data_IF_646672403159
#
_entry.id   IF_646672403159
#
_cell.length_a   1.000
_cell.length_b   1.000
_cell.length_c   1.000
_cell.angle_alpha   90.00
_cell.angle_beta   90.00
_cell.angle_gamma   90.00
#
_symmetry.space_group_name_H-M   'P 1'
#
loop_
_entity.id
_entity.type
_entity.pdbx_description
1 polymer ?
#
# COMPACT_ATOMS: atom_id res chain seq x y z
N UNK A 1 73.41 7.88 -22.09
CA UNK A 1 72.56 8.10 -22.53
C UNK A 1 71.42 7.26 -21.64
N UNK A 2 70.53 7.95 -20.93
CA UNK A 2 69.21 7.04 -20.56
C UNK A 2 68.09 7.79 -20.67
N UNK A 3 67.19 7.15 -21.87
CA UNK A 3 65.87 7.41 -22.05
C UNK A 3 64.61 7.52 -21.39
N UNK A 4 64.57 8.31 -20.40
CA UNK A 4 63.46 8.31 -19.61
C UNK A 4 61.70 8.12 -20.73
N UNK A 5 61.12 7.18 -20.74
CA UNK A 5 59.73 6.98 -21.26
C UNK A 5 59.13 7.82 -20.64
N UNK A 6 58.60 8.78 -20.67
CA UNK A 6 57.01 9.36 -19.85
C UNK A 6 56.17 8.78 -19.66
N UNK A 7 55.12 8.27 -18.94
CA UNK A 7 54.11 7.71 -18.79
C UNK A 7 52.83 8.32 -18.93
N UNK A 8 52.34 7.83 -20.36
CA UNK A 8 51.22 8.23 -21.33
C UNK A 8 49.78 7.64 -20.65
N UNK A 9 50.12 6.83 -19.44
CA UNK A 9 48.88 5.77 -19.08
C UNK A 9 48.14 6.23 -18.20
N UNK A 10 48.42 6.99 -16.98
CA UNK A 10 47.60 7.33 -15.85
C UNK A 10 46.64 8.34 -16.43
N UNK A 11 46.30 9.32 -17.62
CA UNK A 11 45.13 10.18 -17.74
C UNK A 11 44.06 9.03 -18.44
N UNK A 12 44.85 8.24 -19.31
CA UNK A 12 43.63 8.10 -19.98
C UNK A 12 42.53 6.54 -19.17
N UNK A 13 43.63 5.98 -18.36
CA UNK A 13 42.73 5.26 -17.25
C UNK A 13 41.85 5.76 -16.37
N UNK A 14 42.23 6.97 -15.83
CA UNK A 14 41.41 7.77 -15.33
C UNK A 14 40.12 7.82 -15.93
N UNK A 15 40.39 8.78 -17.34
CA UNK A 15 39.14 8.71 -17.87
C UNK A 15 38.37 7.65 -18.13
N UNK A 16 38.39 6.24 -18.62
CA UNK A 16 37.79 4.98 -18.72
C UNK A 16 37.19 4.80 -17.89
N UNK A 17 37.43 4.56 -16.14
CA UNK A 17 37.22 4.65 -15.17
C UNK A 17 36.16 5.68 -14.83
N UNK A 18 36.20 6.80 -15.20
CA UNK A 18 35.06 7.92 -14.62
C UNK A 18 33.81 7.27 -16.24
N UNK A 19 34.48 7.25 -17.18
CA UNK A 19 33.18 7.10 -18.03
C UNK A 19 32.54 5.61 -17.63
N UNK A 20 33.41 4.21 -17.19
CA UNK A 20 32.11 3.20 -16.80
C UNK A 20 31.65 3.67 -15.51
N UNK A 21 32.04 4.45 -14.48
CA UNK A 21 31.05 5.54 -13.36
C UNK A 21 30.26 5.65 -14.01
N UNK A 22 29.95 6.71 -14.86
CA UNK A 22 29.14 7.57 -15.14
C UNK A 22 28.15 6.59 -15.75
N UNK A 23 28.82 5.50 -16.81
CA UNK A 23 27.46 4.57 -17.48
C UNK A 23 26.91 3.63 -16.22
N UNK A 24 27.72 3.54 -15.60
CA UNK A 24 27.25 2.84 -14.10
C UNK A 24 26.11 3.35 -13.47
N UNK A 25 26.55 5.10 -13.19
CA UNK A 25 25.90 5.84 -12.52
C UNK A 25 24.41 5.55 -13.84
N UNK A 26 24.37 6.09 -14.56
CA UNK A 26 23.41 5.95 -15.76
C UNK A 26 22.64 4.82 -16.29
N UNK A 27 23.21 3.69 -16.19
CA UNK A 27 22.31 2.04 -15.47
C UNK A 27 21.61 2.00 -14.28
N UNK A 28 22.18 2.46 -13.49
CA UNK A 28 21.68 2.65 -12.19
C UNK A 28 20.41 3.71 -12.04
N UNK A 29 20.42 5.20 -12.56
CA UNK A 29 19.47 6.05 -12.95
C UNK A 29 18.19 5.37 -14.04
N UNK A 30 18.78 4.68 -14.67
CA UNK A 30 17.58 3.99 -15.32
C UNK A 30 16.86 3.12 -15.26
N UNK A 31 17.34 2.68 -13.98
CA UNK A 31 16.48 0.92 -13.68
C UNK A 31 15.23 1.49 -12.71
N UNK A 32 15.09 2.57 -12.47
CA UNK A 32 13.87 2.92 -11.22
C UNK A 32 13.02 4.12 -12.53
N UNK A 33 13.27 4.44 -13.42
CA UNK A 33 11.75 4.89 -14.81
C UNK A 33 11.32 3.81 -15.15
N UNK A 34 9.39 4.43 -14.96
CA UNK A 34 8.65 3.46 -14.92
C UNK A 34 8.28 3.20 -16.46
N UNK A 35 8.27 2.38 -17.23
CA UNK A 35 8.07 2.40 -19.23
C UNK A 35 6.98 1.65 -19.27
N UNK A 36 6.51 1.81 -20.10
CA UNK A 36 4.71 1.20 -20.63
C UNK A 36 5.16 -0.54 -21.51
N UNK A 37 4.94 -1.03 -20.19
CA UNK A 37 4.81 -2.73 -20.76
C UNK A 37 4.94 -3.37 -22.30
N UNK A 38 6.11 -3.92 -22.57
CA UNK A 38 5.77 -4.58 -24.20
C UNK A 38 4.80 -6.11 -24.04
N UNK A 39 3.91 -5.61 -25.04
CA UNK A 39 3.09 -6.89 -25.14
C UNK A 39 3.45 -7.91 -24.96
N UNK A 40 4.83 -8.61 -25.18
CA UNK A 40 5.33 -9.96 -25.07
C UNK A 40 6.00 -10.10 -23.58
N UNK A 41 6.21 -8.98 -22.68
CA UNK A 41 6.12 -9.16 -21.27
C UNK A 41 4.96 -9.11 -20.62
N UNK A 42 3.93 -8.85 -20.60
CA UNK A 42 2.56 -8.72 -20.14
C UNK A 42 2.71 -9.62 -18.97
N UNK A 43 2.80 -10.85 -19.40
CA UNK A 43 2.47 -11.99 -18.19
C UNK A 43 4.31 -12.61 -17.56
N UNK A 44 4.86 -11.98 -17.58
CA UNK A 44 6.00 -12.42 -17.23
C UNK A 44 6.29 -11.24 -15.75
N UNK A 45 6.77 -12.33 -14.53
CA UNK A 45 6.67 -12.12 -13.50
C UNK A 45 7.60 -10.19 -13.67
N UNK A 46 7.43 -9.48 -12.91
CA UNK A 46 8.09 -8.05 -12.67
C UNK A 46 9.67 -8.88 -11.88
N UNK A 47 10.13 -8.10 -12.63
CA UNK A 47 11.77 -8.32 -11.80
C UNK A 47 12.12 -8.24 -10.52
N UNK A 48 11.66 -7.07 -10.03
CA UNK A 48 11.72 -6.79 -9.06
C UNK A 48 11.62 -7.33 -7.76
N UNK A 49 10.13 -8.73 -8.20
CA UNK A 49 10.18 -9.69 -7.18
C UNK A 49 10.91 -10.40 -6.84
N UNK A 50 11.82 -11.36 -8.28
CA UNK A 50 13.18 -11.53 -8.02
C UNK A 50 14.23 -11.04 -7.48
N UNK A 51 14.32 -9.55 -7.37
CA UNK A 51 15.72 -8.85 -6.45
C UNK A 51 14.92 -9.43 -4.53
N UNK A 52 13.85 -8.87 -4.20
CA UNK A 52 12.93 -9.11 -3.47
C UNK A 52 13.62 -10.58 -2.57
N UNK A 53 13.08 -11.91 -3.18
CA UNK A 53 13.76 -13.31 -3.27
C UNK A 53 14.26 -13.55 -2.39
N UNK A 54 16.03 -12.66 -3.37
CA UNK A 54 17.48 -12.63 -3.46
C UNK A 54 17.85 -12.14 -1.89
N UNK A 55 16.97 -10.82 -1.85
CA UNK A 55 17.39 -10.33 -0.20
C UNK A 55 16.55 -10.88 0.81
N UNK A 56 15.60 -11.74 0.99
CA UNK A 56 14.51 -11.63 1.78
C UNK A 56 15.11 -13.20 1.94
N UNK A 57 15.79 -13.82 1.19
CA UNK A 57 15.30 -15.31 1.49
C UNK A 57 13.68 -15.97 1.07
N UNK A 58 13.41 -15.22 1.02
CA UNK A 58 11.80 -15.73 0.82
C UNK A 58 11.67 -15.55 -0.34
N UNK A 59 10.80 -16.50 -1.06
CA UNK A 59 10.18 -16.98 -2.39
C UNK A 59 8.92 -16.29 -2.39
N UNK A 60 8.97 -15.37 -3.17
CA UNK A 60 7.69 -14.54 -3.80
C UNK A 60 7.10 -15.63 -4.91
N UNK A 61 5.84 -15.97 -4.39
CA UNK A 61 5.43 -16.17 -5.92
C UNK A 61 3.86 -15.72 -6.22
N UNK A 62 3.15 -15.78 -7.36
CA UNK A 62 1.60 -15.36 -8.06
C UNK A 62 0.75 -16.62 -6.92
N UNK A 63 1.06 -17.23 -6.83
CA UNK A 63 0.40 -18.31 -5.70
C UNK A 63 0.43 -17.78 -3.84
N UNK A 64 1.69 -17.65 -3.95
CA UNK A 64 1.44 -16.82 -2.54
C UNK A 64 0.80 -15.22 -2.20
N UNK A 65 0.90 -14.82 -3.17
CA UNK A 65 -0.05 -13.44 -2.97
C UNK A 65 -1.49 -13.90 -3.09
N UNK A 66 -1.82 -14.50 -4.22
CA UNK A 66 -3.44 -15.37 -4.16
C UNK A 66 -3.35 -15.60 -2.73
N UNK A 67 -2.57 -16.58 -2.57
CA UNK A 67 -3.44 -17.28 -1.26
C UNK A 67 -3.12 -16.21 0.04
N UNK A 68 -2.55 -15.29 0.33
CA UNK A 68 -2.49 -14.24 1.27
C UNK A 68 -3.61 -13.55 1.22
N UNK A 69 -3.90 -12.61 -0.42
CA UNK A 69 -5.40 -11.91 -0.80
C UNK A 69 -6.00 -12.56 -0.74
N UNK A 70 -6.40 -13.82 -0.80
CA UNK A 70 -7.51 -14.33 -1.25
C UNK A 70 -8.47 -15.14 0.84
N UNK A 71 -7.14 -15.12 1.94
CA UNK A 71 -6.93 -14.79 3.23
C UNK A 71 -8.03 -13.59 3.70
N UNK A 72 -7.59 -12.89 2.98
CA UNK A 72 -8.46 -11.36 3.65
C UNK A 72 -9.86 -11.42 2.72
N UNK A 73 -10.68 -11.18 4.04
CA UNK A 73 -12.31 -11.31 3.60
C UNK A 73 -13.07 -10.00 4.69
N UNK A 74 -13.74 -9.64 3.56
CA UNK A 74 -15.05 -8.85 4.60
C UNK A 74 -15.97 -9.52 4.73
N UNK A 75 -17.01 -8.90 6.53
CA UNK A 75 -17.96 -9.34 6.86
C UNK A 75 -19.06 -9.17 6.31
N UNK A 76 -19.92 -10.08 6.13
CA UNK A 76 -21.15 -10.54 5.08
C UNK A 76 -22.34 -9.03 5.59
N UNK A 77 -22.08 -8.37 6.40
CA UNK A 77 -22.93 -7.27 7.13
C UNK A 77 -22.34 -6.05 6.14
N UNK A 78 -21.45 -6.50 5.52
CA UNK A 78 -20.29 -5.17 4.91
C UNK A 78 -21.76 -4.88 3.23
N UNK A 79 -21.72 -3.63 3.10
CA UNK A 79 -22.92 -3.72 1.68
C UNK A 79 -21.90 -4.40 0.26
N UNK A 80 -22.74 -4.50 -0.37
CA UNK A 80 -22.08 -5.34 -1.60
C UNK A 80 -21.55 -4.75 -2.28
N UNK A 81 -21.87 -2.77 -2.74
CA UNK A 81 -20.37 -2.02 -3.29
C UNK A 81 -19.76 -2.41 -2.58
N UNK A 82 -19.27 -2.04 -1.21
CA UNK A 82 -17.84 -1.74 -0.70
C UNK A 82 -17.54 -3.24 -0.96
N UNK A 83 -17.93 -4.09 -0.79
CA UNK A 83 -17.64 -5.74 -1.35
C UNK A 83 -17.09 -5.95 -2.38
N UNK A 84 -17.68 -5.07 -3.69
CA UNK A 84 -17.55 -5.19 -4.91
C UNK A 84 -15.76 -4.56 -5.02
N UNK A 85 -16.29 -3.34 -4.45
CA UNK A 85 -14.89 -2.70 -4.72
C UNK A 85 -13.82 -3.39 -3.96
N UNK A 86 -14.18 -4.25 -3.10
CA UNK A 86 -12.56 -4.45 -2.14
C UNK A 86 -11.93 -5.47 -2.69
N UNK A 87 -13.04 -6.50 -3.30
CA UNK A 87 -12.92 -7.24 -4.71
C UNK A 87 -11.88 -7.03 -5.76
N UNK A 88 -12.19 -5.83 -6.35
CA UNK A 88 -11.57 -5.19 -7.34
C UNK A 88 -10.30 -4.35 -6.95
N UNK A 89 -10.14 -4.15 -5.59
CA UNK A 89 -9.02 -3.84 -5.02
C UNK A 89 -8.13 -4.89 -4.57
N UNK A 90 -8.56 -6.20 -4.67
CA UNK A 90 -7.55 -7.26 -4.51
C UNK A 90 -7.10 -7.99 -5.78
N UNK A 91 -8.26 -7.85 -6.99
CA UNK A 91 -7.70 -8.21 -8.17
C UNK A 91 -6.41 -7.23 -8.74
N UNK A 92 -6.46 -5.86 -8.38
CA UNK A 92 -5.53 -4.94 -8.72
C UNK A 92 -4.40 -5.21 -8.04
N UNK A 93 -4.12 -5.59 -6.91
CA UNK A 93 -2.99 -6.30 -5.86
C UNK A 93 -2.61 -8.02 -6.66
N UNK A 94 -3.33 -8.36 -7.25
CA UNK A 94 -2.47 -9.41 -8.00
C UNK A 94 -1.52 -9.23 -9.26
N UNK A 95 -2.08 -8.23 -9.89
CA UNK A 95 -2.01 -7.78 -11.33
C UNK A 95 0.05 -6.91 -10.50
N UNK A 96 0.05 -6.58 -9.47
CA UNK A 96 1.51 -6.04 -9.08
C UNK A 96 2.50 -6.91 -9.19
N UNK A 97 2.16 -8.50 -9.19
CA UNK A 97 2.73 -9.53 -9.94
C UNK A 97 3.14 -9.11 -11.24
N UNK A 98 2.96 -8.63 -11.85
CA UNK A 98 2.84 -8.39 -13.22
C UNK A 98 3.68 -6.89 -13.61
N UNK A 99 2.85 -5.77 -12.78
CA UNK A 99 3.60 -4.70 -13.17
C UNK A 99 3.71 -3.90 -11.49
N UNK A 100 4.65 -4.53 -10.78
CA UNK A 100 4.90 -3.73 -9.22
C UNK A 100 4.99 -2.42 -9.37
N UNK A 101 4.63 -1.16 -9.56
CA UNK A 101 4.43 0.00 -10.08
C UNK A 101 3.07 0.06 -10.15
N UNK A 102 1.89 -1.19 -10.10
CA UNK A 102 0.22 -0.81 -9.78
C UNK A 102 0.14 -1.13 -8.12
N UNK A 103 1.40 -1.14 -7.24
CA UNK A 103 1.55 -1.25 -5.98
C UNK A 103 0.70 0.16 -5.25
N UNK A 104 1.27 1.14 -5.45
CA UNK A 104 0.95 2.52 -4.91
C UNK A 104 -0.51 2.93 -5.45
N UNK A 105 -1.27 2.86 -6.50
CA UNK A 105 -2.29 2.37 -7.37
C UNK A 105 -3.71 1.53 -6.53
N UNK A 106 -2.96 0.44 -5.83
CA UNK A 106 -4.03 -0.55 -4.94
C UNK A 106 -3.70 -0.02 -3.63
N UNK A 107 -2.76 0.76 -3.17
CA UNK A 107 -2.57 1.12 -1.70
C UNK A 107 -3.57 2.54 -2.02
N UNK A 108 -3.53 3.81 -2.82
CA UNK A 108 -5.02 4.53 -2.88
C UNK A 108 -5.95 4.32 -2.86
N UNK A 109 -5.83 3.11 -4.06
CA UNK A 109 -7.70 2.23 -3.78
C UNK A 109 -8.25 1.89 -2.25
N UNK A 110 -7.33 1.43 -1.44
CA UNK A 110 -7.72 1.01 0.07
C UNK A 110 -7.84 1.96 0.33
N UNK A 111 -7.19 3.35 0.88
CA UNK A 111 -7.53 4.48 1.84
C UNK A 111 -9.22 5.47 1.03
N UNK A 112 -9.25 5.18 -0.26
CA UNK A 112 -10.11 5.74 -1.06
C UNK A 112 -11.54 5.16 -0.69
N UNK A 113 -11.50 3.42 -0.08
CA UNK A 113 -12.54 2.26 -0.20
C UNK A 113 -12.93 2.34 1.54
N UNK A 114 -11.59 2.89 2.47
CA UNK A 114 -11.86 3.24 3.97
C UNK A 114 -12.91 4.47 3.87
N UNK A 115 -12.40 5.83 3.16
CA UNK A 115 -13.27 6.36 3.43
C UNK A 115 -14.63 6.55 2.70
N UNK A 116 -14.74 6.08 1.91
CA UNK A 116 -16.34 5.59 0.96
C UNK A 116 -17.21 4.93 2.30
N UNK A 117 -16.56 3.66 2.80
CA UNK A 117 -17.47 2.40 3.45
C UNK A 117 -18.03 3.72 4.65
N UNK A 118 -17.06 4.83 5.45
CA UNK A 118 -17.08 5.52 5.99
C UNK A 118 -18.27 6.47 5.75
N UNK A 119 -18.20 7.23 4.63
CA UNK A 119 -19.84 7.75 4.18
C UNK A 119 -20.63 7.23 4.10
N UNK A 120 -20.44 5.88 3.68
CA UNK A 120 -21.47 5.59 3.52
C UNK A 120 -22.78 4.56 4.66
N UNK A 121 -21.83 4.20 6.02
CA UNK A 121 -22.16 4.26 6.83
C UNK A 121 -22.74 5.51 7.79
N UNK A 122 -22.02 6.80 7.39
CA UNK A 122 -22.79 7.85 8.21
C UNK A 122 -24.07 8.61 7.41
N UNK A 123 -24.13 8.21 5.75
CA UNK A 123 -25.21 8.75 4.92
C UNK A 123 -24.55 9.79 4.99
N UNK A 124 -23.28 10.37 4.48
CA UNK A 124 -22.56 11.83 4.38
C UNK A 124 -21.57 12.41 3.52
N UNK A 125 -21.81 11.91 2.32
CA UNK A 125 -21.00 12.15 0.74
C UNK A 125 -20.12 13.20 1.36
N UNK A 126 -20.46 14.57 1.77
CA UNK A 126 -19.58 15.64 1.52
C UNK A 126 -18.82 16.40 2.91
N UNK A 127 -19.04 14.84 4.34
CA UNK A 127 -18.18 14.99 5.25
C UNK A 127 -16.51 14.78 5.05
N UNK A 128 -15.37 15.29 5.29
CA UNK A 128 -14.23 15.25 5.07
C UNK A 128 -13.40 14.11 5.74
N UNK A 129 -12.55 13.57 5.38
CA UNK A 129 -11.83 12.02 5.42
C UNK A 129 -12.03 12.09 7.33
N UNK A 130 -11.19 13.22 7.88
CA UNK A 130 -10.67 13.38 9.13
C UNK A 130 -11.71 13.74 10.08
N UNK A 131 -13.13 13.95 9.42
CA UNK A 131 -14.40 14.28 10.19
C UNK A 131 -15.23 12.79 10.36
N UNK A 132 -15.00 11.63 9.73
CA UNK A 132 -15.61 10.66 9.45
C UNK A 132 -14.61 9.74 10.34
N UNK A 133 -13.67 9.83 10.44
CA UNK A 133 -12.73 9.02 11.04
C UNK A 133 -12.79 9.45 12.79
N UNK A 134 -12.56 10.73 13.10
CA UNK A 134 -13.14 10.85 14.22
C UNK A 134 -14.01 10.93 14.66
N UNK A 135 -15.21 10.94 13.64
CA UNK A 135 -16.76 10.31 14.39
C UNK A 135 -16.86 8.83 14.30
N UNK A 136 -16.42 8.08 14.08
CA UNK A 136 -16.17 6.56 14.29
C UNK A 136 -15.87 6.29 15.53
N UNK A 137 -14.49 6.61 15.92
CA UNK A 137 -13.69 6.68 16.98
C UNK A 137 -14.57 6.87 18.18
N UNK A 138 -15.03 8.48 18.03
CA UNK A 138 -16.11 8.35 18.78
C UNK A 138 -17.50 7.65 18.90
N UNK A 139 -18.12 6.87 18.00
CA UNK A 139 -18.65 6.28 18.45
C UNK A 139 -18.33 5.01 18.75
N UNK A 140 -16.93 4.73 18.91
CA UNK A 140 -16.56 3.37 19.36
C UNK A 140 -16.79 2.07 18.28
N UNK A 141 -16.92 2.74 16.83
CA UNK A 141 -16.77 1.55 16.11
C UNK A 141 -15.34 1.60 15.45
N UNK A 142 -14.55 1.77 15.83
CA UNK A 142 -13.27 1.46 15.57
C UNK A 142 -12.27 1.87 16.94
N UNK A 143 -11.14 0.62 16.93
CA UNK A 143 -10.78 0.92 18.32
C UNK A 143 -9.14 -0.30 17.58
N UNK A 144 -8.39 0.10 18.65
CA UNK A 144 -6.99 -0.44 18.33
C UNK A 144 -6.88 -1.79 18.33
N UNK A 145 -7.75 -2.58 19.09
CA UNK A 145 -7.74 -4.14 19.26
C UNK A 145 -8.70 -4.90 17.79
N UNK A 146 -8.84 -3.83 16.98
CA UNK A 146 -9.28 -4.42 15.67
C UNK A 146 -8.68 -4.65 14.62
N UNK A 147 -7.10 -4.18 14.81
CA UNK A 147 -6.25 -4.41 13.51
C UNK A 147 -5.21 -5.60 14.15
N UNK A 148 -4.46 -6.48 13.82
CA UNK A 148 -4.44 -7.62 13.73
C UNK A 148 -2.54 -6.89 14.06
N UNK A 149 -1.68 -6.15 13.52
CA UNK A 149 -0.54 -5.42 13.44
C UNK A 149 -0.35 -4.45 14.98
N UNK A 150 -1.53 -4.17 15.85
CA UNK A 150 -1.60 -3.54 16.79
C UNK A 150 -1.76 -4.46 17.91
N UNK A 151 -0.51 -4.19 18.98
CA UNK A 151 -1.11 -4.51 20.20
C UNK A 151 -1.47 -3.52 21.29
N UNK A 152 -2.86 -3.56 21.45
CA UNK A 152 -3.99 -2.82 21.98
C UNK A 152 -3.67 -2.56 23.51
N UNK A 153 -3.20 -1.07 23.62
CA UNK A 153 -3.15 -0.83 25.17
C UNK A 153 -4.46 -1.07 25.61
N UNK A 154 -4.12 -1.90 27.05
CA UNK A 154 -5.56 -1.83 28.03
C UNK A 154 -5.95 -0.70 28.56
N UNK A 155 -5.46 0.38 29.01
CA UNK A 155 -5.97 1.80 29.59
C UNK A 155 -6.38 2.51 28.61
N UNK A 156 -5.87 2.41 27.09
CA UNK A 156 -6.52 3.32 26.08
C UNK A 156 -6.51 2.87 24.85
N UNK A 157 -7.73 1.44 24.37
CA UNK A 157 -7.68 1.27 23.10
C UNK A 157 -8.10 1.91 21.86
N UNK A 158 -7.43 3.39 21.54
CA UNK A 158 -7.99 4.00 20.72
C UNK A 158 -6.56 5.03 20.25
N UNK A 159 -5.36 4.52 21.11
CA UNK A 159 -4.16 5.48 21.03
C UNK A 159 -3.78 5.36 19.44
N UNK A 160 -3.96 4.33 18.57
CA UNK A 160 -3.24 4.11 16.87
C UNK A 160 -4.30 4.55 16.32
N UNK A 161 -5.80 4.53 16.56
CA UNK A 161 -6.66 4.76 15.58
C UNK A 161 -6.54 6.28 15.57
N UNK A 162 -6.22 7.13 16.40
CA UNK A 162 -6.78 8.65 16.73
C UNK A 162 -5.74 9.37 15.87
N UNK A 163 -4.36 8.48 16.13
CA UNK A 163 -3.32 8.99 14.99
C UNK A 163 -3.72 9.35 13.17
N UNK A 164 -4.88 8.17 13.39
CA UNK A 164 -5.15 7.80 12.15
C UNK A 164 -6.21 8.98 11.46
N UNK A 165 -6.40 9.62 12.20
CA UNK A 165 -7.26 11.12 11.84
C UNK A 165 -6.10 11.86 11.15
N UNK A 166 -5.14 11.69 10.92
CA UNK A 166 -4.09 13.06 10.28
C UNK A 166 -3.50 11.95 9.12
N UNK A 167 -3.28 10.59 9.78
CA UNK A 167 -2.14 10.01 8.51
C UNK A 167 -3.06 9.25 7.64
N UNK A 168 -4.40 8.93 7.31
CA UNK A 168 -5.13 8.59 6.72
C UNK A 168 -5.53 9.50 5.48
N UNK A 169 -6.01 10.82 5.90
CA UNK A 169 -6.42 11.78 5.14
C UNK A 169 -4.53 12.09 4.01
N UNK A 170 -4.00 12.01 5.18
CA UNK A 170 -2.18 12.74 4.12
C UNK A 170 -1.98 11.63 3.61
N UNK A 171 -1.96 10.56 3.66
CA UNK A 171 -1.44 9.23 2.65
C UNK A 171 -1.90 8.84 1.64
N UNK A 172 -3.57 9.41 1.86
CA UNK A 172 -4.81 9.39 0.49
C UNK A 172 -4.15 10.22 -0.64
N UNK A 173 -4.01 12.07 -0.07
CA UNK A 173 -3.42 12.68 -0.70
C UNK A 173 -2.44 12.69 -1.70
N UNK A 174 -1.67 12.21 -0.77
CA UNK A 174 -0.36 11.94 -1.39
C UNK A 174 -0.05 10.80 -2.17
N UNK A 175 -0.81 9.54 -2.13
CA UNK A 175 -0.70 9.07 -3.12
C UNK A 175 -1.57 9.21 -4.57
N UNK A 176 -2.61 10.25 -4.56
CA UNK A 176 -3.29 10.58 -5.35
C UNK A 176 -2.42 11.58 -6.24
N UNK A 177 -1.37 12.25 -5.83
CA UNK A 177 -0.81 13.02 -6.28
C UNK A 177 0.90 12.17 -7.39
N UNK A 178 0.57 11.16 -7.18
CA UNK A 178 1.64 10.02 -7.67
C UNK A 178 2.47 10.34 -5.90
N UNK A 179 3.28 8.86 -6.04
CA UNK A 179 4.11 8.47 -5.09
C UNK A 179 5.59 8.43 -5.87
N UNK A 180 7.00 8.65 -5.91
CA UNK A 180 8.03 8.39 -6.39
C UNK A 180 9.00 7.25 -5.78
N UNK A 181 8.08 6.82 -4.69
CA UNK A 181 8.84 5.78 -3.74
C UNK A 181 7.62 4.15 -4.12
N UNK A 182 8.44 3.13 -4.85
CA UNK A 182 7.95 1.66 -4.93
C UNK A 182 8.60 1.29 -3.90
N UNK A 183 7.27 0.84 -3.09
CA UNK A 183 7.22 -0.31 -2.37
C UNK A 183 5.96 -1.06 -1.98
N UNK A 184 6.49 -2.17 -1.83
CA UNK A 184 5.69 -3.35 -1.79
C UNK A 184 4.82 -4.01 -0.37
N UNK A 185 3.66 -3.11 -0.69
CA UNK A 185 2.75 -2.71 0.91
C UNK A 185 1.08 -3.21 0.71
N UNK A 186 0.99 -3.16 -0.97
CA UNK A 186 -0.29 -3.50 -1.03
C UNK A 186 -1.33 -4.16 -0.18
N UNK A 187 -0.47 -5.56 -0.09
CA UNK A 187 -1.13 -6.27 0.67
C UNK A 187 -1.45 -6.28 2.16
N UNK A 188 -0.39 -5.58 3.08
CA UNK A 188 -0.79 -5.21 4.35
C UNK A 188 -1.76 -3.89 4.36
N UNK A 189 -1.82 -2.88 3.08
CA UNK A 189 -2.56 -1.88 3.35
C UNK A 189 -4.02 -2.49 2.78
N UNK A 190 -4.29 -3.69 1.95
CA UNK A 190 -5.60 -4.66 1.78
C UNK A 190 -6.25 -5.05 3.26
N UNK A 191 -4.82 -5.39 4.11
CA UNK A 191 -5.52 -5.94 5.30
C UNK A 191 -5.99 -5.06 6.18
N UNK A 192 -5.40 -4.42 6.59
CA UNK A 192 -5.92 -3.04 7.05
C UNK A 192 -7.23 -2.14 6.96
N UNK A 193 -6.52 -2.07 5.48
CA UNK A 193 -8.15 -1.73 4.68
C UNK A 193 -9.59 -3.00 5.04
N UNK A 194 -9.41 -3.89 5.06
CA UNK A 194 -10.66 -4.90 5.74
C UNK A 194 -10.82 -5.01 7.27
N UNK A 195 -9.86 -4.87 7.69
CA UNK A 195 -9.90 -4.43 9.16
C UNK A 195 -10.41 -3.29 9.89
N UNK A 196 -10.35 -2.17 8.82
CA UNK A 196 -11.26 -0.76 9.15
C UNK A 196 -13.07 -1.18 8.67
N UNK A 197 -13.08 -1.67 7.51
CA UNK A 197 -14.38 -2.15 6.74
C UNK A 197 -15.34 -2.88 7.69
N UNK A 198 -14.70 -4.06 8.14
CA UNK A 198 -15.17 -5.00 9.13
C UNK A 198 -15.73 -4.49 10.77
N UNK A 199 -14.60 -3.75 10.97
CA UNK A 199 -15.10 -2.87 12.19
C UNK A 199 -15.87 -1.48 12.13
N UNK A 200 -16.28 -0.90 11.19
CA UNK A 200 -17.30 0.20 10.51
C UNK A 200 -18.39 -1.04 10.29
N UNK A 201 -18.65 -1.66 9.91
CA UNK A 201 -19.62 -2.69 9.79
C UNK A 201 -20.12 -4.46 10.97
N UNK A 202 -19.48 -3.96 11.62
CA UNK A 202 -19.79 -4.99 12.77
C UNK A 202 -20.72 -4.98 13.23
N UNK A 203 -21.80 -5.94 13.31
CA UNK A 203 -23.32 -6.48 13.44
C UNK A 203 -23.63 -5.81 15.10
N UNK A 204 -22.65 -5.38 15.64
CA UNK A 204 -22.64 -4.96 17.05
C UNK A 204 -23.22 -3.63 17.55
N UNK A 205 -22.90 -3.09 16.04
CA UNK A 205 -22.68 -1.44 16.64
C UNK A 205 -24.45 -0.95 16.03
N UNK A 206 -25.14 -1.73 15.06
CA UNK A 206 -26.88 -1.49 15.04
C UNK A 206 -27.31 -1.67 16.13
N UNK A 207 -27.33 -2.85 17.04
CA UNK A 207 -27.87 -3.06 18.13
C UNK A 207 -27.53 -2.00 19.29
N UNK A 208 -26.62 -1.59 19.24
CA UNK A 208 -26.32 -0.23 20.38
C UNK A 208 -27.35 1.15 19.77
N UNK A 209 -27.11 1.41 18.56
CA UNK A 209 -28.02 2.67 18.33
C UNK A 209 -29.56 2.79 18.68
N UNK A 210 -30.24 1.11 18.20
CA UNK A 210 -31.21 1.13 18.51
C UNK A 210 -31.71 1.74 20.09
N UNK A 211 -31.10 0.45 21.05
CA UNK A 211 -31.10 1.41 22.51
C UNK A 211 -30.94 2.72 22.65
N UNK A 212 -29.85 3.54 22.23
CA UNK A 212 -30.05 4.54 22.72
C UNK A 212 -30.58 5.84 22.00
N UNK A 213 -31.51 5.43 20.59
CA UNK A 213 -32.65 6.10 20.23
C UNK A 213 -33.91 5.92 20.45
N UNK A 214 -33.95 5.03 21.58
CA UNK A 214 -35.58 4.76 22.62
C UNK A 214 -35.05 4.88 24.23
N UNK A 215 -34.03 5.51 24.74
CA UNK A 215 -34.06 6.32 25.68
C UNK A 215 -34.31 7.69 25.70
#
# INVERSE_FOLDING_TARGET
MHHITKPVTAKATALLLRLHFLAALWQCKNRFMEEFIKFEEIIEPDERHGLIDQLTGTRFTLESLYRTLDGIKLLDSVPEEIQSQFNVTKNLAIYTWYSYSLDPVAQLKTYILIEHALKLKFEKDNWPFPKLIKKAINRGWVKDSGFSHIEACPQDNTKYVRKMIEVLPSLRNSAAHGSNGLHQHAVGHIQICAEWINQIFSPDHDHNQVREAGA
#
